data_IF_479127067547
#
_entry.id   IF_479127067547
#
_cell.length_a   1.000
_cell.length_b   1.000
_cell.length_c   1.000
_cell.angle_alpha   90.00
_cell.angle_beta   90.00
_cell.angle_gamma   90.00
#
_symmetry.space_group_name_H-M   'P 1'
#
loop_
_entity.id
_entity.type
_entity.pdbx_description
1 polymer ?
#
# COMPACT_ATOMS: atom_id res chain seq x y z
N UNK A 1 5.85 13.86 -12.36
CA UNK A 1 4.70 13.03 -12.91
C UNK A 1 4.14 12.39 -11.76
N UNK A 2 3.03 12.05 -11.45
CA UNK A 2 2.57 12.06 -10.00
C UNK A 2 2.33 10.32 -10.58
N UNK A 3 2.70 9.63 -9.86
CA UNK A 3 2.80 8.05 -9.42
C UNK A 3 2.46 7.44 -8.46
N UNK A 4 1.91 6.07 -8.91
CA UNK A 4 0.71 5.34 -7.61
C UNK A 4 1.45 3.73 -7.62
N UNK A 5 1.35 3.15 -6.20
CA UNK A 5 2.10 1.87 -6.01
C UNK A 5 0.70 1.30 -5.70
N UNK A 6 0.26 0.32 -6.64
CA UNK A 6 -0.78 -0.58 -6.15
C UNK A 6 -0.14 -1.95 -5.79
N UNK A 7 -0.44 -2.01 -4.73
CA UNK A 7 -0.15 -3.53 -3.82
C UNK A 7 -1.48 -4.08 -3.26
N UNK A 8 -1.42 -5.26 -3.46
CA UNK A 8 -2.17 -6.51 -2.79
C UNK A 8 -1.79 -7.47 -2.13
N UNK A 9 -2.65 -7.37 -0.75
CA UNK A 9 -2.09 -8.39 0.42
C UNK A 9 -3.25 -9.28 0.55
N UNK A 10 -2.80 -10.91 0.27
CA UNK A 10 -3.88 -11.82 0.17
C UNK A 10 -3.15 -12.34 1.79
N UNK A 11 -3.91 -12.22 3.05
CA UNK A 11 -3.97 -12.71 4.02
C UNK A 11 -4.38 -14.01 4.38
N UNK A 12 -3.75 -14.59 5.37
CA UNK A 12 -4.17 -16.17 5.93
C UNK A 12 -5.69 -15.97 6.18
N UNK A 13 -6.24 -16.98 6.60
CA UNK A 13 -7.76 -16.49 7.02
C UNK A 13 -7.20 -16.56 8.74
N UNK A 14 -8.02 -15.75 9.08
CA UNK A 14 -8.26 -15.14 10.69
C UNK A 14 -6.89 -14.18 10.57
N UNK A 15 -6.26 -13.84 9.95
CA UNK A 15 -5.23 -12.61 9.40
C UNK A 15 -5.45 -11.11 8.95
N UNK A 16 -6.23 -10.99 8.77
CA UNK A 16 -6.37 -9.78 7.90
C UNK A 16 -6.56 -8.39 8.45
N UNK A 17 -7.44 -8.79 9.69
CA UNK A 17 -7.22 -7.69 10.71
C UNK A 17 -5.76 -7.31 11.16
N UNK A 18 -4.89 -8.26 11.93
CA UNK A 18 -3.90 -8.13 12.50
C UNK A 18 -2.88 -7.50 11.17
N UNK A 19 -3.50 -7.94 10.15
CA UNK A 19 -2.42 -7.37 9.18
C UNK A 19 -2.72 -5.96 8.46
N UNK A 20 -3.96 -5.87 8.41
CA UNK A 20 -4.12 -4.24 8.22
C UNK A 20 -4.07 -3.61 8.91
N UNK A 21 -4.18 -3.56 10.58
CA UNK A 21 -3.16 -2.95 11.45
C UNK A 21 -2.16 -2.93 11.29
N UNK A 22 -1.27 -3.48 11.37
CA UNK A 22 0.16 -3.48 10.94
C UNK A 22 0.86 -2.78 9.80
N UNK A 23 -0.32 -2.76 8.80
CA UNK A 23 0.09 -1.66 8.02
C UNK A 23 -0.50 -0.22 7.67
N UNK A 24 -1.37 -0.49 8.28
CA UNK A 24 -1.98 1.02 8.28
C UNK A 24 -1.18 2.06 9.40
N UNK A 25 -0.47 1.26 10.60
CA UNK A 25 0.53 2.05 11.21
C UNK A 25 1.50 2.44 10.57
N UNK A 26 2.39 1.57 9.57
CA UNK A 26 3.35 2.14 8.51
C UNK A 26 2.92 2.86 7.90
N UNK A 27 1.63 3.38 7.40
CA UNK A 27 0.87 3.98 6.28
C UNK A 27 1.13 5.66 7.05
N UNK A 28 0.35 5.40 8.65
CA UNK A 28 0.48 6.83 9.06
C UNK A 28 1.57 7.50 9.86
N UNK A 29 2.65 6.45 9.71
CA UNK A 29 3.53 7.31 10.36
C UNK A 29 5.00 7.17 9.04
N UNK A 30 5.50 5.68 8.95
CA UNK A 30 7.30 5.72 8.39
C UNK A 30 6.30 6.59 6.98
N UNK A 31 5.47 5.96 6.39
CA UNK A 31 5.28 6.15 4.71
C UNK A 31 5.03 7.84 4.18
N UNK A 32 4.32 8.29 5.56
CA UNK A 32 3.72 9.25 5.56
C UNK A 32 5.15 10.47 5.69
N UNK A 33 6.12 9.85 6.40
CA UNK A 33 7.53 10.90 6.83
C UNK A 33 8.05 10.75 5.54
N UNK A 34 7.84 10.17 4.52
CA UNK A 34 8.57 10.12 3.21
C UNK A 34 8.33 11.27 2.51
N UNK A 35 9.62 12.04 2.07
CA UNK A 35 8.61 13.73 1.18
C UNK A 35 8.47 12.99 -0.17
N UNK A 36 7.01 13.69 -0.72
CA UNK A 36 6.27 13.83 -1.64
C UNK A 36 5.33 12.62 -1.84
N UNK A 37 4.83 12.13 -0.39
CA UNK A 37 4.01 11.45 -0.21
C UNK A 37 2.66 12.42 -0.33
N UNK A 38 2.13 11.63 -1.32
CA UNK A 38 0.13 12.46 -2.02
C UNK A 38 -0.50 12.08 -0.87
N UNK A 39 -0.72 10.77 -0.60
CA UNK A 39 -1.78 9.66 0.19
C UNK A 39 -2.22 8.54 -0.16
N UNK A 40 -3.17 7.75 0.55
CA UNK A 40 -3.13 6.75 -0.03
C UNK A 40 -4.79 6.41 0.22
N UNK A 41 -5.29 5.02 -0.58
CA UNK A 41 -6.02 4.50 -0.22
C UNK A 41 -6.22 3.17 0.21
N UNK A 42 -7.14 2.68 1.06
CA UNK A 42 -6.81 0.97 1.26
C UNK A 42 -8.59 0.81 1.02
N UNK A 43 -8.58 -0.20 0.44
CA UNK A 43 -9.57 -1.17 -0.30
C UNK A 43 -9.70 -2.32 0.16
N UNK A 44 -11.23 -2.77 0.89
CA UNK A 44 -11.47 -4.46 1.22
C UNK A 44 -11.99 -4.71 -0.11
N UNK A 45 -11.33 -6.02 -0.69
CA UNK A 45 -12.21 -6.81 -1.16
C UNK A 45 -13.59 -6.75 -1.18
N UNK A 46 -14.66 -6.40 -2.23
CA UNK A 46 -16.29 -7.03 -1.82
C UNK A 46 -16.02 -8.68 -2.32
N UNK A 47 -15.53 -8.98 -2.95
CA UNK A 47 -15.16 -10.77 -3.80
C UNK A 47 -14.23 -11.81 -3.20
N UNK A 48 -13.37 -11.58 -1.94
CA UNK A 48 -12.62 -12.12 -1.64
C UNK A 48 -12.39 -11.37 -0.10
N UNK A 49 -12.43 -12.49 0.94
CA UNK A 49 -12.36 -12.17 2.20
C UNK A 49 -10.77 -11.84 3.10
N UNK A 50 -9.87 -12.05 1.99
CA UNK A 50 -8.60 -11.71 2.62
C UNK A 50 -7.63 -11.07 1.60
N UNK A 51 -8.64 -10.57 0.91
CA UNK A 51 -7.46 -9.68 -0.27
C UNK A 51 -7.73 -8.10 0.58
N UNK A 52 -6.90 -7.32 0.81
CA UNK A 52 -6.19 -6.05 0.95
C UNK A 52 -5.61 -5.05 -0.33
N UNK A 53 -6.08 -3.87 0.06
CA UNK A 53 -5.51 -3.39 -2.02
C UNK A 53 -5.27 -2.27 -1.54
N UNK A 54 -3.78 -1.55 -1.43
CA UNK A 54 -3.34 -0.20 -1.28
C UNK A 54 -3.11 0.21 -2.31
N UNK A 55 -3.68 1.62 -2.13
CA UNK A 55 -2.82 2.50 -3.38
C UNK A 55 -2.12 3.78 -2.88
N UNK A 56 -1.14 3.60 -2.52
CA UNK A 56 -0.08 5.24 -2.17
C UNK A 56 0.03 5.80 -3.77
N UNK A 57 0.58 6.87 -3.38
CA UNK A 57 -0.07 8.22 -4.54
C UNK A 57 1.47 9.41 -4.12
N UNK A 58 2.29 9.20 -5.16
CA UNK A 58 3.57 9.94 -4.99
C UNK A 58 3.84 11.18 -5.80
N UNK A 59 4.34 12.11 -5.54
CA UNK A 59 4.48 13.76 -6.09
C UNK A 59 5.20 13.20 -7.42
N UNK A 60 6.38 12.43 -7.44
CA UNK A 60 6.86 11.65 -8.55
C UNK A 60 8.19 10.55 -8.38
N UNK A 61 8.41 10.17 -9.37
CA UNK A 61 9.09 9.05 -9.63
C UNK A 61 10.40 8.79 -8.13
N UNK A 62 10.97 9.93 -8.37
CA UNK A 62 12.07 10.24 -7.27
C UNK A 62 11.49 9.94 -5.56
N UNK A 63 10.15 10.40 -5.59
CA UNK A 63 9.52 10.02 -4.33
C UNK A 63 9.50 8.79 -3.89
N UNK A 64 9.45 8.21 -5.75
CA UNK A 64 8.52 6.31 -5.21
C UNK A 64 9.47 5.66 -4.87
N UNK A 65 10.54 5.97 -5.68
CA UNK A 65 12.24 5.40 -5.54
C UNK A 65 12.63 5.64 -3.70
N UNK A 66 12.64 6.76 -3.45
CA UNK A 66 12.57 7.14 -1.96
C UNK A 66 11.75 5.94 -0.86
N UNK A 67 10.73 5.49 -1.06
CA UNK A 67 9.63 4.95 -0.45
C UNK A 67 9.90 3.37 -0.35
N UNK A 68 10.74 3.05 -1.12
CA UNK A 68 10.94 1.68 -1.73
C UNK A 68 11.43 0.81 0.04
N UNK A 69 12.55 1.71 0.73
CA UNK A 69 12.84 1.15 1.82
C UNK A 69 11.66 0.87 2.97
N UNK A 70 10.59 1.45 2.97
CA UNK A 70 9.62 1.57 4.03
C UNK A 70 8.66 0.63 3.48
N UNK A 71 8.56 0.28 2.11
CA UNK A 71 8.00 -0.64 1.36
C UNK A 71 8.37 -2.15 2.03
N UNK A 72 9.26 -2.29 1.45
CA UNK A 72 10.23 -3.20 2.05
C UNK A 72 10.19 -3.74 3.59
N UNK A 73 10.53 -2.75 4.37
CA UNK A 73 9.72 -3.59 5.61
C UNK A 73 8.72 -3.84 6.28
N UNK A 74 7.89 -2.70 5.26
CA UNK A 74 6.46 -3.24 5.47
C UNK A 74 5.95 -4.77 4.83
N UNK A 75 6.24 -4.87 3.85
CA UNK A 75 5.75 -6.02 3.68
C UNK A 75 7.18 -7.43 4.25
N UNK A 76 7.83 -7.28 4.92
CA UNK A 76 8.78 -7.93 5.43
C UNK A 76 8.20 -8.20 7.14
N UNK A 77 7.66 -7.24 7.37
CA UNK A 77 6.79 -7.23 8.32
C UNK A 77 5.06 -7.95 8.60
N UNK A 78 4.64 -7.93 7.69
CA UNK A 78 3.41 -9.12 7.48
C UNK A 78 3.67 -10.41 6.90
N UNK A 79 4.32 -10.43 6.06
CA UNK A 79 5.21 -11.82 5.82
C UNK A 79 4.46 -12.99 6.22
N UNK A 80 4.28 -12.95 7.83
CA UNK A 80 4.18 -13.98 8.66
C UNK A 80 2.35 -14.26 8.63
N UNK A 81 1.99 -13.45 7.78
CA UNK A 81 0.85 -12.66 8.03
C UNK A 81 -0.10 -13.52 6.64
N UNK A 82 0.69 -13.12 5.64
CA UNK A 82 0.21 -13.62 4.30
C UNK A 82 0.40 -14.76 3.53
N UNK A 83 -0.39 -15.37 2.98
CA UNK A 83 -0.47 -16.88 2.57
C UNK A 83 0.39 -16.84 1.31
N UNK A 84 0.62 -15.37 0.53
CA UNK A 84 1.64 -15.61 -0.66
C UNK A 84 2.45 -13.71 -1.02
N UNK A 85 3.26 -13.57 -1.47
CA UNK A 85 4.07 -12.26 -2.06
C UNK A 85 2.69 -11.70 -1.99
N UNK A 86 3.18 -10.14 -2.11
CA UNK A 86 2.23 -9.33 -2.45
C UNK A 86 2.21 -8.90 -3.77
N UNK A 87 1.71 -9.06 -4.56
CA UNK A 87 1.07 -8.82 -5.87
C UNK A 87 1.75 -6.89 -5.92
N UNK A 88 2.61 -6.49 -6.19
CA UNK A 88 3.03 -4.89 -6.48
C UNK A 88 2.93 -4.39 -8.02
N UNK A 89 2.29 -3.48 -8.82
CA UNK A 89 2.31 -2.45 -9.67
C UNK A 89 2.80 -1.31 -9.42
N UNK A 90 2.94 -0.68 -10.81
CA UNK A 90 3.18 0.85 -10.73
C UNK A 90 2.49 1.58 -11.37
N UNK A 91 2.24 2.25 -11.52
CA UNK A 91 1.17 3.12 -12.47
C UNK A 91 2.19 4.76 -12.66
N UNK A 92 2.18 5.42 -13.84
CA UNK A 92 1.71 6.62 -13.56
C UNK A 92 0.06 7.44 -13.77
N UNK A 93 -0.26 8.35 -12.95
CA UNK A 93 -1.19 8.39 -12.55
C UNK A 93 -1.10 9.82 -13.45
N UNK A 94 -2.49 9.77 -14.58
CA UNK A 94 -2.56 10.49 -15.05
C UNK A 94 -4.19 11.82 -14.69
N UNK A 95 -5.07 11.33 -14.30
CA UNK A 95 -5.90 12.07 -13.78
C UNK A 95 -6.78 11.69 -12.41
N UNK A 96 -7.28 12.39 -11.45
CA UNK A 96 -7.61 11.90 -10.23
C UNK A 96 -8.48 13.14 -10.20
N UNK A 97 -9.96 12.61 -9.97
CA UNK A 97 -11.53 13.56 -9.64
C UNK A 97 -11.89 12.78 -8.92
N UNK A 98 -11.95 13.27 -7.71
CA UNK A 98 -12.95 12.60 -6.96
C UNK A 98 -14.10 13.76 -7.11
N UNK A 99 -15.34 13.31 -7.13
CA UNK A 99 -16.66 13.61 -6.75
C UNK A 99 -17.25 14.43 -5.52
N UNK A 100 -17.41 15.37 -5.38
CA UNK A 100 -17.50 15.80 -3.92
C UNK A 100 -19.03 16.22 -3.63
#
# INVERSE_FOLDING_TARGET
>A
MVVARLSKFYFKNGKREEGFSELDLILNKETRSVKGFRGYVSMFSCDQANLITFLTVWEDDESFLASQQVFSSAVEKVMPLVERQPEVEHYRVDTVNFEQ
#
